data_IF_162415562801
#
_entry.id   IF_162415562801
#
_cell.length_a   1.000
_cell.length_b   1.000
_cell.length_c   1.000
_cell.angle_alpha   90.00
_cell.angle_beta   90.00
_cell.angle_gamma   90.00
#
_symmetry.space_group_name_H-M   'P 1'
#
loop_
_entity.id
_entity.type
_entity.pdbx_description
1 polymer ?
#
# COMPACT_ATOMS: atom_id res chain seq x y z
N UNK A 1 15.78 -9.66 6.16
CA UNK A 1 16.49 -8.21 5.84
C UNK A 1 15.70 -7.20 6.59
N UNK A 2 16.34 -6.10 6.75
CA UNK A 2 15.57 -5.12 8.06
C UNK A 2 14.19 -4.62 6.65
N UNK A 3 13.02 -5.43 8.11
CA UNK A 3 11.89 -4.60 7.35
C UNK A 3 11.46 -2.63 7.51
N UNK A 4 11.34 -2.62 6.22
CA UNK A 4 11.73 -1.05 5.86
C UNK A 4 10.89 -0.77 5.40
N UNK A 5 9.79 0.25 5.83
CA UNK A 5 8.85 1.00 5.03
C UNK A 5 9.23 2.44 4.77
N UNK A 6 8.96 2.88 3.31
CA UNK A 6 9.56 4.32 3.35
C UNK A 6 8.63 4.80 2.16
N UNK A 7 8.17 5.88 2.49
CA UNK A 7 7.12 6.54 1.43
C UNK A 7 7.72 7.84 1.25
N UNK A 8 7.82 8.97 0.43
CA UNK A 8 7.97 10.01 -0.03
C UNK A 8 6.81 11.01 -0.40
N UNK A 9 6.45 12.25 -0.01
CA UNK A 9 5.46 12.72 -0.23
C UNK A 9 5.46 14.26 -1.40
N UNK A 10 5.33 14.59 -1.96
CA UNK A 10 4.95 14.76 -2.97
C UNK A 10 5.85 13.47 -4.01
N UNK A 11 5.28 12.52 -4.88
CA UNK A 11 5.86 11.80 -5.91
C UNK A 11 5.94 12.55 -7.56
N UNK A 12 5.68 13.56 -7.36
CA UNK A 12 5.95 14.76 -8.59
C UNK A 12 6.61 16.01 -7.63
N UNK A 13 7.51 16.10 -8.90
CA UNK A 13 7.68 17.26 -9.15
C UNK A 13 8.50 18.56 -10.27
N UNK A 14 7.56 19.16 -9.75
CA UNK A 14 7.77 20.37 -11.86
C UNK A 14 7.40 18.52 -12.96
N UNK A 15 8.36 18.21 -13.53
CA UNK A 15 8.39 17.29 -14.93
C UNK A 15 8.56 15.91 -14.26
N UNK A 16 9.14 16.02 -13.26
CA UNK A 16 9.86 14.78 -13.01
C UNK A 16 8.72 13.68 -11.87
N UNK A 17 8.53 12.53 -11.73
CA UNK A 17 7.58 11.84 -11.54
C UNK A 17 8.28 10.19 -10.81
N UNK A 18 7.78 10.21 -9.12
CA UNK A 18 8.52 8.84 -8.63
C UNK A 18 7.49 7.67 -9.15
N UNK A 19 8.01 6.46 -8.98
CA UNK A 19 7.06 5.33 -9.48
C UNK A 19 8.21 3.76 -8.81
N UNK A 20 7.05 3.09 -7.85
CA UNK A 20 7.50 1.72 -7.72
C UNK A 20 8.54 2.41 -6.39
N UNK A 21 9.86 1.26 -6.29
CA UNK A 21 10.65 1.90 -4.95
C UNK A 21 11.27 3.21 -5.34
N UNK A 22 11.05 3.79 -6.32
CA UNK A 22 11.57 5.12 -5.83
C UNK A 22 10.83 6.01 -5.47
N UNK A 23 9.93 5.87 -5.40
CA UNK A 23 8.80 6.81 -4.16
C UNK A 23 8.44 6.15 -3.02
N UNK A 24 8.34 4.73 -2.74
CA UNK A 24 7.83 4.11 -1.66
C UNK A 24 8.69 2.33 -1.48
N UNK A 25 8.92 1.99 -0.26
CA UNK A 25 9.05 0.87 0.05
C UNK A 25 8.51 0.06 0.88
N UNK A 26 7.49 -0.98 0.49
CA UNK A 26 7.01 -1.82 1.28
C UNK A 26 7.87 -2.74 1.94
N UNK A 27 7.52 -3.59 3.58
CA UNK A 27 7.86 -4.82 3.82
C UNK A 27 7.34 -6.00 3.66
N UNK A 28 8.10 -7.12 2.97
CA UNK A 28 7.89 -8.04 1.78
C UNK A 28 6.97 -8.84 2.49
N UNK A 29 6.45 -8.51 3.62
CA UNK A 29 5.61 -9.84 4.30
C UNK A 29 3.76 -9.44 3.19
N UNK A 30 3.55 -8.02 3.16
CA UNK A 30 2.54 -8.37 2.12
C UNK A 30 2.28 -8.27 0.94
N UNK A 31 3.62 -8.49 0.58
CA UNK A 31 3.48 -8.93 -1.04
C UNK A 31 3.32 -7.72 -2.24
N UNK A 32 3.11 -6.67 -1.63
CA UNK A 32 2.71 -5.59 -2.19
C UNK A 32 3.80 -4.96 -3.29
N UNK A 33 5.15 -4.53 -3.16
CA UNK A 33 5.79 -3.32 -3.81
C UNK A 33 5.66 -3.51 -5.32
N UNK A 34 6.07 -4.55 -6.19
CA UNK A 34 5.59 -4.99 -7.33
C UNK A 34 4.30 -4.30 -7.93
N UNK A 35 3.48 -4.64 -6.99
CA UNK A 35 1.95 -4.50 -7.17
C UNK A 35 1.98 -3.05 -6.90
N UNK A 36 2.08 -2.32 -6.04
CA UNK A 36 2.19 -0.68 -5.90
C UNK A 36 3.19 -0.57 -6.95
N UNK A 37 4.00 -0.45 -7.74
CA UNK A 37 4.92 -0.11 -8.86
C UNK A 37 4.04 -0.14 -10.04
N UNK A 38 3.49 -1.44 -10.31
CA UNK A 38 2.73 -1.59 -11.14
C UNK A 38 1.76 -0.73 -11.61
N UNK A 39 0.46 -0.32 -10.39
CA UNK A 39 0.15 0.58 -10.10
C UNK A 39 -0.23 2.46 -10.37
N UNK A 40 1.01 2.53 -10.03
CA UNK A 40 2.04 3.55 -10.26
C UNK A 40 2.13 3.82 -11.62
N UNK A 41 2.80 3.08 -12.09
CA UNK A 41 3.18 3.00 -13.57
C UNK A 41 1.67 3.10 -14.64
N UNK A 42 0.73 2.44 -13.87
CA UNK A 42 -0.70 2.31 -14.66
C UNK A 42 -1.73 4.06 -14.95
N UNK A 43 -1.04 4.68 -13.75
CA UNK A 43 -2.01 6.11 -13.10
C UNK A 43 -1.07 6.94 -13.77
N UNK A 44 0.08 6.84 -13.88
CA UNK A 44 1.29 7.86 -14.85
C UNK A 44 0.78 7.79 -15.96
N UNK A 45 0.91 6.26 -16.38
CA UNK A 45 0.48 6.25 -18.02
C UNK A 45 -1.31 6.72 -18.24
N UNK A 46 -2.14 6.91 -17.68
CA UNK A 46 -3.12 7.53 -17.98
C UNK A 46 -2.83 8.86 -17.99
N UNK A 47 -2.32 9.53 -16.63
CA UNK A 47 -2.37 10.56 -16.77
C UNK A 47 -1.19 11.35 -17.73
N UNK A 48 -0.23 10.50 -18.46
CA UNK A 48 0.50 11.34 -19.55
C UNK A 48 -0.43 11.17 -21.04
N UNK A 49 -0.69 10.17 -21.18
CA UNK A 49 -1.89 10.11 -22.04
C UNK A 49 -2.98 11.18 -22.06
N UNK A 50 -3.96 11.16 -21.09
CA UNK A 50 -4.42 12.63 -21.10
C UNK A 50 -3.47 13.81 -21.27
N UNK A 51 -2.86 14.33 -20.73
CA UNK A 51 -1.99 15.46 -20.61
C UNK A 51 -1.33 15.44 -22.53
N UNK A 52 -1.05 14.66 -23.24
CA UNK A 52 -0.44 14.77 -24.80
C UNK A 52 -1.71 14.65 -25.47
N UNK A 53 -2.62 14.16 -24.98
CA UNK A 53 -4.06 14.05 -25.98
C UNK A 53 -5.20 14.91 -26.14
N UNK A 54 -5.60 15.24 -24.58
CA UNK A 54 -6.56 15.69 -23.77
C UNK A 54 -6.18 17.67 -24.01
N UNK A 55 -4.97 17.33 -23.60
CA UNK A 55 -4.47 19.00 -22.93
C UNK A 55 -4.90 19.29 -22.07
N UNK A 56 -4.78 18.34 -20.99
CA UNK A 56 -4.91 18.47 -19.96
C UNK A 56 -3.91 18.43 -18.65
N UNK A 57 -3.84 19.25 -17.95
CA UNK A 57 -2.98 19.25 -16.51
C UNK A 57 -3.56 18.20 -15.42
N UNK A 58 -4.50 18.05 -15.23
CA UNK A 58 -5.11 17.18 -14.33
C UNK A 58 -5.33 16.05 -13.49
N UNK A 59 -4.81 14.96 -15.02
CA UNK A 59 -4.20 13.92 -14.20
C UNK A 59 -3.17 13.84 -14.08
N UNK A 60 -2.14 14.39 -13.81
CA UNK A 60 -0.85 14.82 -14.00
C UNK A 60 -0.29 15.56 -12.78
N UNK A 61 -1.41 16.44 -12.19
CA UNK A 61 -1.50 17.57 -10.79
C UNK A 61 -2.23 16.17 -10.03
N UNK A 62 -3.19 15.72 -10.00
CA UNK A 62 -3.63 14.57 -9.23
C UNK A 62 -2.99 13.01 -9.46
N UNK A 63 -1.67 12.80 -10.13
CA UNK A 63 -1.02 11.90 -10.12
C UNK A 63 -0.55 11.08 -8.57
N UNK A 64 0.22 12.42 -7.74
CA UNK A 64 0.80 12.03 -6.64
C UNK A 64 -0.37 11.22 -5.20
N UNK A 65 -1.26 12.39 -5.09
CA UNK A 65 -2.43 11.84 -4.50
C UNK A 65 -3.62 10.54 -4.77
N UNK A 66 -3.63 10.46 -6.19
CA UNK A 66 -3.87 8.69 -6.35
C UNK A 66 -3.02 7.34 -5.98
N UNK A 67 -1.57 7.65 -6.32
CA UNK A 67 -0.39 7.23 -6.02
C UNK A 67 -0.67 6.51 -4.90
N UNK A 68 -0.60 7.79 -3.75
CA UNK A 68 -0.36 7.64 -2.20
C UNK A 68 -1.35 6.80 -1.61
N UNK A 69 -2.74 7.60 -2.25
CA UNK A 69 -4.20 6.93 -1.29
C UNK A 69 -3.76 5.45 -1.35
N UNK A 70 -3.47 4.51 -2.75
CA UNK A 70 -3.16 3.35 -2.74
C UNK A 70 -2.17 2.90 -1.97
N UNK A 71 -0.98 3.19 -2.04
CA UNK A 71 0.54 3.27 -1.12
C UNK A 71 0.24 3.14 0.60
N UNK A 72 -1.12 4.02 1.32
CA UNK A 72 -1.05 4.02 2.28
C UNK A 72 -1.77 2.98 2.92
N UNK A 73 -2.60 2.39 2.10
CA UNK A 73 -3.52 1.39 2.18
C UNK A 73 -2.93 -0.16 2.35
N UNK A 74 -2.07 -0.11 1.18
CA UNK A 74 -0.91 -1.28 1.28
C UNK A 74 0.27 -1.35 2.31
N UNK A 75 0.58 -0.31 2.97
CA UNK A 75 1.84 0.06 3.43
C UNK A 75 0.87 -0.59 5.14
N UNK A 76 -0.38 -0.05 5.45
CA UNK A 76 -1.29 -0.26 6.64
C UNK A 76 -1.54 -1.34 7.01
N UNK A 77 -2.16 -2.39 5.44
CA UNK A 77 -1.98 -3.70 5.70
C UNK A 77 -0.73 -4.49 5.89
N UNK A 78 0.76 -3.96 5.07
CA UNK A 78 1.25 -4.70 5.24
C UNK A 78 2.38 -4.33 6.82
N UNK A 79 2.38 -3.18 7.70
CA UNK A 79 2.69 -3.14 8.76
C UNK A 79 1.83 -4.02 9.43
N UNK A 80 0.49 -4.20 9.63
CA UNK A 80 -0.31 -4.59 10.53
C UNK A 80 -0.52 -6.24 10.28
N UNK A 81 0.10 -6.82 9.12
CA UNK A 81 0.15 -8.43 9.00
C UNK A 81 1.39 -8.81 9.24
N UNK A 82 2.59 -7.84 9.32
CA UNK A 82 3.93 -7.99 9.96
C UNK A 82 3.64 -8.17 11.21
N UNK A 83 2.78 -7.24 12.09
CA UNK A 83 2.63 -7.20 13.39
C UNK A 83 2.03 -8.40 13.95
N UNK A 84 1.21 -8.74 13.65
CA UNK A 84 0.17 -10.16 13.48
C UNK A 84 1.28 -11.54 13.25
N UNK A 85 2.14 -11.57 12.73
CA UNK A 85 3.03 -12.61 11.93
C UNK A 85 4.01 -12.48 12.57
N UNK A 86 4.65 -11.66 12.70
CA UNK A 86 6.09 -11.83 14.03
C UNK A 86 6.16 -11.31 15.09
N UNK A 87 7.45 -12.09 15.92
CA UNK A 87 7.41 -11.83 17.46
C UNK A 87 8.53 -10.69 17.22
N UNK A 88 8.63 -9.63 18.00
CA UNK A 88 9.79 -8.88 18.13
C UNK A 88 10.57 -8.72 19.30
N UNK A 89 11.62 -8.49 19.49
CA UNK A 89 12.57 -8.47 20.51
C UNK A 89 12.13 -7.44 21.66
N UNK A 90 11.41 -6.76 21.54
CA UNK A 90 11.43 -5.73 22.56
C UNK A 90 9.70 -6.14 23.18
N UNK A 91 9.08 -7.36 22.38
CA UNK A 91 7.10 -7.30 22.35
C UNK A 91 7.72 -7.67 24.15
N UNK A 92 6.57 -7.41 25.31
CA UNK A 92 6.20 -7.65 26.05
C UNK A 92 5.48 -9.36 26.07
N UNK A 93 5.53 -10.08 27.47
CA UNK A 93 4.55 -10.98 27.46
C UNK A 93 2.61 -11.02 27.06
N UNK A 94 2.05 -9.53 27.05
CA UNK A 94 0.91 -9.26 27.12
C UNK A 94 0.40 -9.07 25.58
N UNK A 95 1.94 -8.69 24.31
CA UNK A 95 1.77 -8.80 23.08
C UNK A 95 1.67 -10.28 22.34
N UNK A 96 2.05 -11.04 22.67
CA UNK A 96 1.61 -12.43 22.39
C UNK A 96 0.40 -13.11 22.42
N UNK A 97 -0.41 -12.54 23.29
CA UNK A 97 -1.88 -12.95 23.90
C UNK A 97 -2.44 -12.05 23.23
N UNK A 98 -2.08 -10.73 22.76
CA UNK A 98 -3.10 -9.62 21.70
C UNK A 98 -3.01 -10.45 20.25
N UNK A 99 -1.56 -10.88 19.58
CA UNK A 99 -1.90 -11.37 18.95
C UNK A 99 -2.40 -12.63 18.73
N UNK A 100 -2.60 -13.99 20.02
CA UNK A 100 -2.91 -15.00 19.47
C UNK A 100 -5.01 -14.54 19.84
N UNK A 101 -5.47 -13.51 20.29
CA UNK A 101 -6.68 -13.20 20.22
C UNK A 101 -7.16 -12.49 18.93
N UNK A 102 -6.43 -11.83 18.21
CA UNK A 102 -6.69 -11.42 16.80
C UNK A 102 -6.88 -12.70 15.96
N UNK A 103 -5.46 -13.15 15.42
CA UNK A 103 -5.93 -14.37 14.95
C UNK A 103 -6.83 -15.24 15.32
N UNK A 104 -7.63 -15.78 16.54
CA UNK A 104 -8.52 -16.32 16.91
C UNK A 104 -9.76 -15.96 16.37
N UNK A 105 -9.94 -14.68 16.66
CA UNK A 105 -10.70 -13.36 15.53
C UNK A 105 -11.09 -13.73 14.60
N UNK A 106 -9.58 -13.60 13.78
CA UNK A 106 -9.93 -13.10 12.34
C UNK A 106 -10.04 -14.78 11.60
N UNK A 107 -9.89 -15.61 11.96
CA UNK A 107 -9.93 -16.97 11.46
C UNK A 107 -11.58 -17.84 11.92
N UNK A 108 -12.22 -16.98 13.19
CA UNK A 108 -13.64 -17.72 13.05
C UNK A 108 -14.59 -16.62 13.24
N UNK A 109 -14.09 -15.69 12.17
CA UNK A 109 -15.11 -14.41 11.72
C UNK A 109 -14.98 -14.19 10.21
N UNK A 110 -16.28 -14.58 9.35
CA UNK A 110 -16.46 -13.95 8.20
C UNK A 110 -16.12 -12.64 7.65
N UNK A 111 -16.56 -11.66 8.53
CA UNK A 111 -15.87 -10.31 8.04
C UNK A 111 -14.20 -10.15 8.15
N UNK A 112 -13.74 -11.03 8.97
CA UNK A 112 -12.40 -10.73 9.32
C UNK A 112 -11.82 -11.31 8.38
N UNK A 113 -11.70 -12.81 7.65
CA UNK A 113 -11.30 -13.40 6.61
C UNK A 113 -11.46 -12.12 5.83
N UNK A 114 -12.95 -11.86 5.23
CA UNK A 114 -12.91 -11.18 3.79
C UNK A 114 -11.96 -10.15 4.10
N UNK A 115 -12.01 -8.93 5.21
CA UNK A 115 -10.85 -7.75 5.88
C UNK A 115 -9.22 -8.28 5.21
N UNK A 116 -9.21 -9.46 5.36
CA UNK A 116 -7.79 -10.39 5.03
C UNK A 116 -7.24 -10.09 3.87
N UNK A 117 -8.73 -11.21 3.12
CA UNK A 117 -8.58 -11.85 1.85
C UNK A 117 -8.81 -10.32 0.45
N UNK A 118 -9.31 -9.27 1.04
CA UNK A 118 -9.79 -8.20 -0.10
C UNK A 118 -8.12 -7.29 -0.04
N UNK A 119 -7.11 -7.45 1.20
CA UNK A 119 -6.65 -6.35 1.21
C UNK A 119 -5.12 -7.73 0.48
N UNK A 120 -5.36 -8.96 0.68
CA UNK A 120 -4.48 -9.78 0.37
C UNK A 120 -4.23 -9.76 -1.41
N UNK A 121 -5.62 -10.30 -1.87
CA UNK A 121 -5.25 -9.86 -3.42
C UNK A 121 -5.59 -8.84 -4.06
N UNK A 122 -5.45 -7.94 -2.94
CA UNK A 122 -5.25 -6.44 -3.62
C UNK A 122 -6.49 -5.45 -3.95
N UNK A 123 -6.84 -3.65 -3.29
CA UNK A 123 -7.91 -3.13 -2.99
C UNK A 123 -8.01 -2.90 -5.00
N UNK A 124 -9.74 -2.86 -5.24
CA UNK A 124 -9.63 -1.99 -6.83
C UNK A 124 -8.65 -0.70 -6.69
N UNK A 125 -8.75 -0.34 -7.91
CA UNK A 125 -8.04 0.65 -8.73
C UNK A 125 -8.78 1.73 -8.21
N UNK A 126 -9.62 2.37 -8.00
CA UNK A 126 -11.02 3.08 -7.89
C UNK A 126 -11.47 2.97 -6.71
N UNK A 127 -10.95 2.06 -5.91
CA UNK A 127 -11.36 2.25 -4.10
C UNK A 127 -11.41 3.63 -3.48
N UNK A 128 -12.46 3.93 -2.93
CA UNK A 128 -12.61 4.95 -1.91
C UNK A 128 -12.41 5.98 -3.17
N UNK A 129 -12.90 6.48 -3.97
CA UNK A 129 -13.14 7.85 -4.83
C UNK A 129 -11.63 8.25 -5.05
#
# INVERSE_FOLDING_TARGET
APLRSFVTEPLRFGRMFLAGDAGHIVPPTGAKGLNLAATDVKYLFDAIVEFYKDKSEAGIDDYSRKCLARIWRAERFSWWFTQLMHRFPDDGPITAKFQSAELDYLMNSDAGLKTIAENYVGLPLDFGG
#
